data_IF_057650925922
#
_entry.id   IF_057650925922
#
_cell.length_a   1.000
_cell.length_b   1.000
_cell.length_c   1.000
_cell.angle_alpha   90.00
_cell.angle_beta   90.00
_cell.angle_gamma   90.00
#
_symmetry.space_group_name_H-M   'P 1'
#
loop_
_entity.id
_entity.type
_entity.pdbx_description
1 polymer ?
#
# COMPACT_ATOMS: atom_id res chain seq x y z
N UNK A 1 -11.63 -38.00 -12.91
CA UNK A 1 -12.57 -37.83 -13.13
C UNK A 1 -11.85 -35.48 -12.97
N UNK A 2 -11.93 -35.01 -13.34
CA UNK A 2 -11.28 -33.44 -13.39
C UNK A 2 -11.72 -32.91 -12.64
N UNK A 3 -11.24 -32.15 -11.30
CA UNK A 3 -11.81 -31.44 -10.09
C UNK A 3 -11.86 -30.23 -11.29
N UNK A 4 -13.24 -29.79 -11.45
CA UNK A 4 -13.65 -28.14 -11.66
C UNK A 4 -13.27 -27.04 -10.36
N UNK A 5 -12.19 -26.29 -11.15
CA UNK A 5 -11.59 -25.27 -9.95
C UNK A 5 -12.56 -23.81 -10.59
N UNK A 6 -13.48 -23.59 -9.38
CA UNK A 6 -14.48 -22.73 -9.79
C UNK A 6 -13.39 -21.26 -9.78
N UNK A 7 -14.01 -20.18 -9.89
CA UNK A 7 -13.18 -19.10 -10.19
C UNK A 7 -13.94 -18.31 -8.89
N UNK A 8 -12.84 -18.38 -8.28
CA UNK A 8 -13.08 -17.65 -7.01
C UNK A 8 -13.15 -15.76 -7.11
N UNK A 9 -14.53 -14.98 -6.89
CA UNK A 9 -14.48 -13.54 -7.29
C UNK A 9 -14.07 -13.11 -6.17
N UNK A 10 -12.68 -13.09 -6.84
CA UNK A 10 -11.55 -12.28 -6.01
C UNK A 10 -12.01 -10.61 -6.10
N UNK A 11 -13.05 -9.83 -5.71
CA UNK A 11 -13.11 -8.82 -5.49
C UNK A 11 -12.42 -8.10 -4.95
N UNK A 12 -11.49 -7.86 -6.46
CA UNK A 12 -10.36 -6.65 -6.16
C UNK A 12 -10.15 -5.46 -5.60
N UNK A 13 -10.34 -5.65 -4.08
CA UNK A 13 -10.64 -4.27 -2.92
C UNK A 13 -10.15 -3.08 -3.73
N UNK A 14 -11.21 -2.42 -3.81
CA UNK A 14 -11.02 -0.86 -4.86
C UNK A 14 -9.85 -0.27 -3.65
N UNK A 15 -8.67 0.04 -4.29
CA UNK A 15 -8.36 1.04 -3.32
C UNK A 15 -8.42 2.92 -3.18
N UNK A 16 -9.04 3.01 -1.81
CA UNK A 16 -9.65 3.95 -1.77
C UNK A 16 -8.82 5.33 -2.00
N UNK A 17 -9.03 6.06 -3.01
CA UNK A 17 -7.99 7.52 -3.55
C UNK A 17 -8.20 8.14 -2.26
N UNK A 18 -7.82 8.95 -2.08
CA UNK A 18 -7.95 10.02 -1.00
C UNK A 18 -8.79 11.46 -1.42
N UNK A 19 -10.21 12.03 -1.25
CA UNK A 19 -10.94 12.85 -1.37
C UNK A 19 -10.89 13.98 -0.80
N UNK A 20 -11.20 15.26 -1.26
CA UNK A 20 -10.40 16.46 -0.26
C UNK A 20 -11.80 16.55 0.93
N UNK A 21 -13.05 16.19 0.66
CA UNK A 21 -13.44 16.28 1.81
C UNK A 21 -13.88 14.86 2.95
N UNK A 22 -12.62 14.18 2.73
CA UNK A 22 -12.36 12.87 3.77
C UNK A 22 -10.86 12.85 4.35
N UNK A 23 -10.62 12.64 5.63
CA UNK A 23 -9.75 12.97 6.50
C UNK A 23 -9.63 10.84 6.65
N UNK A 24 -10.24 10.42 5.85
CA UNK A 24 -10.38 8.19 6.04
C UNK A 24 -8.90 8.16 5.86
N UNK A 25 -8.46 6.97 5.94
CA UNK A 25 -7.20 6.38 5.56
C UNK A 25 -7.77 5.98 4.09
N UNK A 26 -6.85 6.88 3.11
CA UNK A 26 -6.87 6.54 1.63
C UNK A 26 -5.21 6.34 1.28
N UNK A 27 -5.29 5.94 0.20
CA UNK A 27 -4.14 6.36 -0.66
C UNK A 27 -4.26 7.58 -1.57
N UNK A 28 -3.20 8.43 -1.19
CA UNK A 28 -2.93 9.78 -1.55
C UNK A 28 -1.80 9.75 -3.38
N UNK A 29 -1.87 9.93 -4.34
CA UNK A 29 -0.82 10.05 -5.46
C UNK A 29 0.34 10.85 -5.42
N UNK A 30 1.28 10.12 -5.59
CA UNK A 30 2.29 11.21 -5.50
C UNK A 30 3.44 10.66 -6.39
N UNK A 31 4.36 12.13 -6.95
CA UNK A 31 5.18 11.46 -8.48
C UNK A 31 6.67 11.66 -7.29
N UNK A 32 7.90 10.53 -7.74
CA UNK A 32 9.23 11.16 -7.69
C UNK A 32 9.73 11.51 -8.33
N UNK A 33 10.46 12.48 -8.87
CA UNK A 33 11.29 12.70 -9.91
C UNK A 33 12.92 12.44 -8.70
N UNK A 34 13.65 11.19 -9.32
CA UNK A 34 14.71 10.41 -9.48
C UNK A 34 16.05 11.81 -9.03
N UNK A 35 15.97 12.85 -9.85
CA UNK A 35 17.02 14.26 -9.45
C UNK A 35 16.65 14.34 -7.92
N UNK A 36 15.55 14.34 -7.29
CA UNK A 36 14.62 14.92 -5.89
C UNK A 36 15.88 14.08 -4.72
N UNK A 37 16.25 13.47 -5.20
CA UNK A 37 16.45 12.14 -4.35
C UNK A 37 17.91 11.38 -4.61
N UNK A 38 18.55 11.90 -5.74
CA UNK A 38 19.65 11.83 -5.92
C UNK A 38 20.01 10.40 -6.51
N UNK A 39 19.10 9.71 -7.34
CA UNK A 39 18.59 8.21 -7.96
C UNK A 39 19.07 8.54 -9.49
N UNK A 40 19.00 9.80 -9.50
CA UNK A 40 19.39 10.22 -11.40
C UNK A 40 20.89 9.74 -12.00
N UNK A 41 21.19 9.38 -11.21
CA UNK A 41 23.20 9.20 -10.99
C UNK A 41 23.67 8.01 -11.20
N UNK A 42 22.88 6.55 -11.01
CA UNK A 42 22.84 5.07 -11.06
C UNK A 42 21.62 4.57 -11.87
N UNK A 43 20.07 5.24 -11.69
CA UNK A 43 19.35 4.63 -12.59
C UNK A 43 19.29 5.43 -13.76
N UNK A 44 19.32 4.72 -14.78
CA UNK A 44 19.01 5.08 -16.01
C UNK A 44 17.79 5.41 -16.69
N UNK A 45 16.62 4.32 -16.29
CA UNK A 45 15.24 4.54 -16.47
C UNK A 45 14.17 3.57 -15.54
N UNK A 46 12.78 4.44 -15.02
CA UNK A 46 12.56 5.71 -15.20
C UNK A 46 13.60 7.01 -14.92
N UNK A 47 12.58 8.00 -14.83
CA UNK A 47 13.64 9.60 -14.75
C UNK A 47 12.60 9.69 -12.93
N UNK A 48 11.73 8.88 -12.86
CA UNK A 48 10.72 8.58 -11.67
C UNK A 48 9.60 8.38 -11.68
N UNK A 49 8.62 8.21 -10.72
CA UNK A 49 7.43 7.10 -10.76
C UNK A 49 6.60 7.47 -9.95
N UNK A 50 5.16 6.96 -9.68
CA UNK A 50 4.26 7.29 -9.06
C UNK A 50 4.52 6.76 -7.58
N UNK A 51 4.72 6.98 -6.66
CA UNK A 51 5.28 5.98 -5.18
C UNK A 51 4.22 5.82 -4.56
N UNK A 52 3.07 6.98 -4.72
CA UNK A 52 2.15 6.64 -3.45
C UNK A 52 2.31 6.60 -2.25
N UNK A 53 1.43 7.70 -1.46
CA UNK A 53 2.09 6.62 0.14
C UNK A 53 0.32 6.82 0.51
N UNK A 54 -0.23 6.58 1.69
CA UNK A 54 -0.76 6.23 2.82
C UNK A 54 -1.04 7.56 4.10
N UNK A 55 -2.30 8.12 3.79
CA UNK A 55 -2.54 8.92 4.85
C UNK A 55 -3.61 9.12 5.58
N UNK A 56 -4.45 9.49 6.22
CA UNK A 56 -5.66 9.74 6.64
C UNK A 56 -5.56 9.09 7.94
N UNK A 57 -6.96 8.90 8.65
CA UNK A 57 -7.18 8.74 10.51
C UNK A 57 -7.85 7.12 10.36
N UNK A 58 -7.93 6.42 10.97
CA UNK A 58 -8.18 4.96 11.11
C UNK A 58 -9.40 5.32 12.46
N UNK A 59 -10.15 5.63 12.45
CA UNK A 59 -11.58 5.86 13.83
C UNK A 59 -11.53 4.37 13.98
N UNK A 60 -12.43 4.16 15.38
CA UNK A 60 -12.59 2.67 15.66
C UNK A 60 -13.58 2.30 15.03
N UNK A 61 -14.73 3.11 14.59
CA UNK A 61 -15.93 2.24 13.61
C UNK A 61 -15.34 1.83 12.51
N UNK A 62 -14.00 2.58 11.87
CA UNK A 62 -13.88 2.12 10.30
C UNK A 62 -12.75 1.01 10.40
N UNK A 63 -12.25 0.83 11.23
CA UNK A 63 -10.29 0.99 11.30
C UNK A 63 -10.77 -1.08 11.32
N UNK A 64 -11.80 -1.33 11.56
CA UNK A 64 -11.60 -2.81 11.49
C UNK A 64 -13.48 -3.19 10.55
N UNK A 65 -13.96 -2.43 9.81
CA UNK A 65 -14.65 -2.81 8.51
C UNK A 65 -13.75 -3.99 7.23
N UNK A 66 -15.10 -4.57 6.54
CA UNK A 66 -14.55 -5.16 5.52
C UNK A 66 -13.88 -3.87 4.56
N UNK A 67 -12.38 -4.00 4.20
CA UNK A 67 -11.97 -3.35 3.14
C UNK A 67 -11.14 -2.00 3.67
N UNK A 68 -11.37 -1.76 4.89
CA UNK A 68 -10.09 -1.12 5.87
C UNK A 68 -9.39 -2.05 6.88
N UNK A 69 -9.69 -2.69 7.46
CA UNK A 69 -8.76 -3.78 7.96
C UNK A 69 -7.88 -4.34 7.50
N UNK A 70 -6.45 -4.03 7.39
CA UNK A 70 -5.24 -4.56 6.70
C UNK A 70 -5.17 -6.04 6.73
N UNK A 71 -5.52 -6.74 7.91
CA UNK A 71 -5.35 -8.23 8.48
C UNK A 71 -6.83 -8.42 8.89
N UNK A 72 -6.90 -9.92 9.11
CA UNK A 72 -7.91 -10.13 10.47
C UNK A 72 -7.41 -9.93 11.27
N UNK A 73 -6.18 -10.05 12.21
CA UNK A 73 -5.63 -9.73 13.36
C UNK A 73 -6.49 -8.32 13.49
N UNK A 74 -6.54 -6.96 12.83
CA UNK A 74 -6.77 -5.68 12.80
C UNK A 74 -8.00 -5.72 12.72
N UNK A 75 -9.12 -6.35 12.07
CA UNK A 75 -10.30 -6.24 12.28
C UNK A 75 -11.11 -6.96 13.90
N UNK A 76 -10.51 -7.93 14.01
CA UNK A 76 -10.48 -8.33 15.84
C UNK A 76 -10.17 -7.59 16.85
N UNK A 77 -8.65 -6.56 16.58
CA UNK A 77 -8.06 -6.16 17.95
C UNK A 77 -9.16 -4.89 17.20
N UNK A 78 -9.55 -4.32 16.41
CA UNK A 78 -10.61 -3.04 16.16
C UNK A 78 -12.21 -3.31 17.51
N UNK A 79 -12.53 -5.11 17.32
CA UNK A 79 -13.90 -5.26 17.86
C UNK A 79 -13.42 -5.30 19.41
N UNK A 80 -12.25 -5.67 19.66
CA UNK A 80 -11.88 -5.79 21.25
C UNK A 80 -12.07 -4.49 22.03
N UNK A 81 -11.48 -3.33 20.73
CA UNK A 81 -11.46 -2.25 21.31
C UNK A 81 -12.77 -1.71 21.30
N UNK A 82 -13.16 -1.58 20.76
CA UNK A 82 -14.71 -1.48 20.61
C UNK A 82 -15.63 -1.61 21.45
N UNK A 83 -15.23 -2.95 22.24
CA UNK A 83 -16.27 -3.82 23.63
C UNK A 83 -15.64 -3.11 24.80
N UNK A 84 -14.46 -1.96 24.89
CA UNK A 84 -13.99 -1.58 25.81
C UNK A 84 -12.87 -3.02 26.92
N UNK A 85 -12.39 -3.66 26.38
CA UNK A 85 -11.46 -4.58 26.93
C UNK A 85 -10.26 -3.76 26.63
N UNK A 86 -9.37 -3.39 27.77
CA UNK A 86 -7.91 -2.50 28.19
C UNK A 86 -7.37 -2.17 26.80
N UNK A 87 -7.42 -2.38 26.00
CA UNK A 87 -6.66 -2.05 25.01
C UNK A 87 -6.65 -0.42 23.96
N UNK A 88 -5.22 -0.24 24.67
CA UNK A 88 -4.41 1.22 24.17
C UNK A 88 -4.29 0.96 22.84
N UNK A 89 -4.59 1.81 21.86
CA UNK A 89 -3.67 2.18 20.58
C UNK A 89 -4.87 2.62 19.82
N UNK A 90 -4.45 3.44 18.77
CA UNK A 90 -5.32 3.69 17.42
C UNK A 90 -3.95 3.43 16.11
N UNK A 91 -4.99 2.85 15.68
CA UNK A 91 -4.54 2.18 14.22
C UNK A 91 -4.18 3.37 13.35
N UNK A 92 -2.49 2.73 12.39
CA UNK A 92 -2.26 3.81 11.63
C UNK A 92 -3.13 3.22 10.25
N UNK A 93 -2.60 4.48 9.39
CA UNK A 93 -3.23 4.09 8.05
C UNK A 93 -1.57 3.51 7.27
N UNK A 94 -1.50 2.35 6.60
CA UNK A 94 -0.50 1.64 6.10
C UNK A 94 -0.95 0.81 4.64
N UNK A 95 0.52 0.91 4.33
CA UNK A 95 -0.07 0.55 2.71
C UNK A 95 -0.29 -1.15 3.31
N UNK A 96 -1.51 -1.41 2.42
CA UNK A 96 -1.84 -3.02 2.29
C UNK A 96 -1.49 -3.94 0.94
N UNK A 97 -1.73 -3.21 0.03
CA UNK A 97 -0.85 -3.60 -1.04
C UNK A 97 0.51 -2.71 -1.63
N UNK A 98 1.09 -3.72 -2.28
CA UNK A 98 2.30 -2.76 -3.13
C UNK A 98 2.93 -3.81 -4.48
N UNK A 99 3.00 -2.79 -5.48
CA UNK A 99 3.46 -3.41 -7.13
C UNK A 99 4.91 -3.04 -6.69
N UNK A 100 5.52 -4.07 -8.06
CA UNK A 100 6.89 -3.67 -7.98
C UNK A 100 6.95 -2.45 -8.95
N UNK A 101 8.62 -1.69 -9.24
CA UNK A 101 9.26 -1.01 -10.13
C UNK A 101 9.41 -1.26 -11.16
N UNK A 102 9.80 -1.60 -12.40
CA UNK A 102 10.73 -1.71 -13.10
C UNK A 102 11.84 -0.97 -13.52
N UNK A 103 13.15 -1.31 -13.04
CA UNK A 103 14.13 -0.14 -13.16
C UNK A 103 15.31 -0.86 -14.08
N UNK A 104 15.91 0.42 -15.06
CA UNK A 104 17.04 0.21 -15.62
C UNK A 104 18.50 0.90 -14.69
N UNK A 105 19.15 0.56 -14.42
CA UNK A 105 20.01 0.51 -13.70
C UNK A 105 21.94 0.55 -13.92
N UNK A 106 23.14 1.05 -13.24
CA UNK A 106 24.22 0.92 -13.39
C UNK A 106 24.73 -0.18 -12.12
N UNK A 107 24.69 -1.36 -12.34
CA UNK A 107 25.37 -1.95 -11.21
C UNK A 107 26.88 -1.66 -10.74
N UNK A 108 27.79 -2.02 -9.50
CA UNK A 108 28.80 -1.81 -9.14
C UNK A 108 29.77 -2.37 -10.04
N UNK A 109 29.32 -3.14 -10.74
CA UNK A 109 30.75 -3.14 -12.07
C UNK A 109 30.18 -2.07 -13.49
N UNK A 110 29.73 -1.07 -13.13
CA UNK A 110 29.17 -0.20 -14.47
C UNK A 110 28.19 -1.38 -15.75
N UNK A 111 27.81 -2.26 -15.38
CA UNK A 111 26.64 -3.04 -16.11
C UNK A 111 25.72 -2.68 -16.14
N UNK A 112 24.69 -2.54 -17.51
CA UNK A 112 23.30 -2.30 -17.62
C UNK A 112 22.73 -3.49 -17.07
N UNK A 113 21.57 -2.97 -15.65
CA UNK A 113 20.83 -4.13 -15.09
C UNK A 113 19.61 -3.81 -15.44
N UNK A 114 18.59 -4.70 -15.76
CA UNK A 114 17.01 -4.23 -15.77
C UNK A 114 16.54 -5.27 -14.46
N UNK A 115 15.66 -4.61 -13.22
CA UNK A 115 15.12 -5.72 -12.23
C UNK A 115 13.96 -4.99 -11.82
N UNK A 116 12.90 -5.69 -11.72
CA UNK A 116 11.75 -5.35 -10.95
C UNK A 116 12.05 -5.35 -9.77
N UNK A 117 11.99 -4.15 -8.95
CA UNK A 117 12.17 -3.64 -7.43
C UNK A 117 10.94 -4.16 -6.73
N UNK A 118 10.72 -4.91 -5.96
CA UNK A 118 9.28 -5.08 -5.21
C UNK A 118 9.04 -4.31 -4.25
N UNK A 119 7.91 -4.28 -3.87
CA UNK A 119 6.81 -2.79 -2.92
C UNK A 119 7.57 -1.78 -3.18
N UNK A 120 7.87 -1.52 -4.49
CA UNK A 120 7.79 0.29 -4.57
C UNK A 120 6.71 0.98 -4.93
N UNK A 121 6.08 0.54 -4.95
CA UNK A 121 4.70 1.64 -5.43
C UNK A 121 2.99 1.04 -5.08
N UNK A 122 2.46 2.09 -3.72
CA UNK A 122 1.22 1.64 -3.34
C UNK A 122 0.11 1.68 -3.90
N UNK A 123 -0.58 0.54 -3.79
CA UNK A 123 -1.39 0.56 -4.75
C UNK A 123 -2.47 0.63 -3.78
N UNK A 124 -2.90 -0.10 -2.84
CA UNK A 124 -3.81 0.16 -1.59
C UNK A 124 -3.29 0.57 0.12
N UNK A 125 -4.52 1.46 0.48
CA UNK A 125 -3.98 1.53 2.10
C UNK A 125 -5.38 0.73 2.96
N UNK A 126 -4.72 0.85 4.12
CA UNK A 126 -6.01 -0.05 5.13
C UNK A 126 -5.39 0.97 6.48
N UNK A 127 -6.31 0.22 7.25
CA UNK A 127 -5.72 0.31 9.11
C UNK A 127 -4.95 -0.84 9.47
N UNK A 128 -4.03 -0.22 10.50
CA UNK A 128 -3.25 -1.81 11.60
C UNK A 128 -3.51 -1.57 12.92
#
# INVERSE_FOLDING_TARGET
SPTRTEPGHHVAKRSLRCSQNSNLCCRKDYYVDFRDIGWNDWIIKPEGYQINYCVGQCPLHVAGSPGMASSFHTAVFNLVKANNVQASGHSCCVPTRRRPLSVLYFDRNSNIVKTDIPDMIVDACGCS
#
